data_IF_397682258689
#
_entry.id   IF_397682258689
#
_cell.length_a   1.000
_cell.length_b   1.000
_cell.length_c   1.000
_cell.angle_alpha   90.00
_cell.angle_beta   90.00
_cell.angle_gamma   90.00
#
_symmetry.space_group_name_H-M   'P 1'
#
loop_
_entity.id
_entity.type
_entity.pdbx_description
1 polymer ?
#
# COMPACT_ATOMS: atom_id res chain seq x y z
N UNK A 1 -15.59 8.58 -2.09
CA UNK A 1 -15.07 8.70 -3.38
C UNK A 1 -16.12 9.66 -4.59
N UNK A 2 -15.87 10.61 -5.07
CA UNK A 2 -16.55 11.15 -6.25
C UNK A 2 -16.28 10.80 -7.37
N UNK A 3 -17.82 10.71 -7.90
CA UNK A 3 -17.65 9.25 -9.60
C UNK A 3 -16.52 9.73 -10.51
N UNK A 4 -15.73 11.29 -10.42
CA UNK A 4 -15.25 12.25 -11.30
C UNK A 4 -13.54 11.68 -10.90
N UNK A 5 -13.42 11.49 -9.18
CA UNK A 5 -12.24 11.14 -9.07
C UNK A 5 -11.48 9.67 -9.74
N UNK A 6 -12.80 8.44 -9.00
CA UNK A 6 -12.38 7.02 -9.73
C UNK A 6 -12.35 7.27 -11.39
N UNK A 7 -13.06 8.17 -12.56
CA UNK A 7 -12.41 8.12 -13.92
C UNK A 7 -11.55 8.67 -14.15
N UNK A 8 -11.10 9.73 -13.18
CA UNK A 8 -9.16 10.05 -12.95
C UNK A 8 -8.44 9.24 -12.89
N UNK A 9 -8.57 8.64 -11.78
CA UNK A 9 -7.77 7.51 -11.57
C UNK A 9 -7.79 6.37 -12.86
N UNK A 10 -8.77 5.80 -13.56
CA UNK A 10 -8.98 4.77 -14.91
C UNK A 10 -7.78 5.58 -15.57
N UNK A 11 -7.83 6.99 -15.79
CA UNK A 11 -7.20 7.68 -17.21
C UNK A 11 -5.75 8.20 -16.96
N UNK A 12 -5.69 8.00 -15.22
CA UNK A 12 -4.16 8.73 -14.93
C UNK A 12 -3.23 7.36 -15.45
N UNK A 13 -1.89 8.04 -15.69
CA UNK A 13 -0.51 7.19 -16.21
C UNK A 13 -0.35 6.64 -14.74
N UNK A 14 -0.20 4.93 -14.91
CA UNK A 14 0.10 3.79 -14.34
C UNK A 14 1.07 4.37 -13.43
N UNK A 15 2.36 4.27 -13.79
CA UNK A 15 3.42 5.09 -12.70
C UNK A 15 2.51 6.55 -11.83
N UNK A 16 1.83 6.90 -12.37
CA UNK A 16 1.26 7.84 -11.09
C UNK A 16 0.69 7.60 -10.15
N UNK A 17 -0.37 6.49 -10.57
CA UNK A 17 -0.60 5.25 -9.25
C UNK A 17 -0.03 4.50 -8.76
N UNK A 18 1.38 4.10 -9.30
CA UNK A 18 2.02 3.27 -8.73
C UNK A 18 3.53 3.69 -8.63
N UNK A 19 4.12 4.45 -8.21
CA UNK A 19 5.29 4.93 -8.31
C UNK A 19 6.37 4.03 -8.19
N UNK A 20 6.36 2.58 -7.79
CA UNK A 20 7.44 1.77 -7.35
C UNK A 20 6.91 0.25 -7.82
N UNK A 21 7.40 -0.42 -8.89
CA UNK A 21 6.86 -2.10 -9.14
C UNK A 21 7.78 -2.53 -8.97
N UNK A 22 7.75 -4.00 -7.76
CA UNK A 22 9.23 -4.65 -8.03
C UNK A 22 8.70 -5.83 -8.20
N UNK A 23 9.82 -6.90 -8.38
CA UNK A 23 9.61 -8.14 -9.34
C UNK A 23 10.13 -8.90 -7.59
N UNK A 24 9.33 -10.00 -7.35
CA UNK A 24 9.70 -10.30 -6.01
C UNK A 24 10.54 -11.92 -6.36
N UNK A 25 11.48 -12.81 -5.66
CA UNK A 25 12.35 -13.76 -6.15
C UNK A 25 10.94 -14.85 -6.66
N UNK A 26 10.23 -15.47 -6.46
CA UNK A 26 8.73 -15.95 -7.17
C UNK A 26 8.24 -15.49 -8.16
N UNK A 27 8.60 -14.20 -8.77
CA UNK A 27 8.24 -13.80 -9.69
C UNK A 27 7.18 -13.10 -9.78
N UNK A 28 6.25 -12.70 -8.67
CA UNK A 28 5.04 -12.09 -8.23
C UNK A 28 5.88 -10.61 -8.80
N UNK A 29 4.68 -9.60 -9.21
CA UNK A 29 4.83 -8.61 -9.73
C UNK A 29 4.18 -7.94 -8.32
N UNK A 30 5.03 -7.11 -7.45
CA UNK A 30 3.84 -5.91 -6.33
C UNK A 30 4.19 -4.94 -6.79
N UNK A 31 2.93 -4.05 -5.88
CA UNK A 31 3.23 -2.30 -6.04
C UNK A 31 4.02 -2.07 -5.06
N UNK A 32 5.27 -0.86 -5.11
CA UNK A 32 5.23 -0.29 -3.98
C UNK A 32 6.39 -0.81 -3.99
N UNK A 33 7.05 -1.48 -2.55
CA UNK A 33 7.97 -2.46 -1.94
C UNK A 33 8.00 -3.76 -1.69
N UNK A 34 9.09 -4.03 -1.54
CA UNK A 34 8.99 -5.59 -0.89
C UNK A 34 8.01 -5.69 0.52
N UNK A 35 7.10 -7.01 0.28
CA UNK A 35 6.56 -7.03 1.55
C UNK A 35 5.17 -6.25 1.69
N UNK A 36 4.58 -5.82 0.33
CA UNK A 36 3.50 -5.05 0.31
C UNK A 36 2.55 -5.99 0.27
N UNK A 37 1.24 -6.30 0.85
CA UNK A 37 0.42 -7.17 0.95
C UNK A 37 0.05 -7.62 -0.84
N UNK A 38 0.33 -9.31 -1.16
CA UNK A 38 0.02 -10.20 -2.55
C UNK A 38 -1.43 -9.99 -2.80
N UNK A 39 -2.23 -9.17 -2.18
CA UNK A 39 -3.66 -8.85 -2.61
C UNK A 39 -3.96 -7.97 -3.18
N UNK A 40 -2.37 -7.42 -3.33
CA UNK A 40 -2.76 -5.72 -4.48
C UNK A 40 -1.46 -6.55 -5.38
N UNK A 41 -1.20 -7.63 -5.91
CA UNK A 41 0.13 -7.47 -6.86
C UNK A 41 -0.80 -7.46 -8.38
N UNK A 42 0.06 -7.43 -9.32
CA UNK A 42 -0.56 -7.52 -10.74
C UNK A 42 -0.49 -8.79 -10.88
N UNK A 43 0.13 -9.55 -10.28
CA UNK A 43 0.31 -11.00 -11.19
C UNK A 43 1.64 -11.69 -11.26
N UNK A 44 2.00 -12.86 -11.72
CA UNK A 44 3.65 -13.80 -11.92
C UNK A 44 4.13 -12.93 -13.29
N UNK A 45 5.60 -13.02 -13.55
CA UNK A 45 5.63 -13.20 -14.83
C UNK A 45 5.40 -13.72 -15.58
N UNK A 46 5.32 -13.70 -16.84
CA UNK A 46 4.84 -14.65 -18.08
C UNK A 46 3.37 -15.36 -17.80
N UNK A 47 2.66 -14.48 -16.97
CA UNK A 47 1.22 -14.94 -16.99
C UNK A 47 0.41 -14.30 -18.11
N UNK A 48 0.65 -12.82 -18.21
CA UNK A 48 -0.19 -12.44 -19.15
C UNK A 48 1.04 -10.77 -19.72
N UNK A 49 0.74 -10.33 -20.38
CA UNK A 49 1.55 -9.12 -21.26
C UNK A 49 1.09 -8.10 -19.75
N UNK A 50 1.83 -6.95 -19.46
CA UNK A 50 2.07 -6.22 -18.78
C UNK A 50 0.75 -4.97 -18.19
N UNK A 51 0.88 -4.73 -19.51
CA UNK A 51 -0.67 -3.75 -20.02
C UNK A 51 -1.89 -4.46 -19.43
N UNK A 52 -2.04 -5.46 -20.17
CA UNK A 52 -3.10 -6.46 -19.55
C UNK A 52 -3.21 -6.76 -17.72
N UNK A 53 -2.21 -6.95 -17.31
CA UNK A 53 -2.19 -7.59 -15.55
C UNK A 53 -2.87 -5.66 -15.35
N UNK A 54 -1.84 -4.23 -15.84
CA UNK A 54 -2.23 -3.37 -15.26
C UNK A 54 -3.51 -3.03 -15.75
N UNK A 55 -4.20 -3.41 -16.63
CA UNK A 55 -5.52 -3.09 -17.04
C UNK A 55 -6.49 -3.69 -15.95
N UNK A 56 -6.10 -4.60 -15.91
CA UNK A 56 -6.87 -5.94 -14.51
C UNK A 56 -7.22 -5.19 -13.12
N UNK A 57 -5.55 -4.45 -12.44
CA UNK A 57 -5.31 -4.18 -11.38
C UNK A 57 -5.98 -3.11 -11.18
N UNK A 58 -6.37 -1.82 -11.93
CA UNK A 58 -6.66 -0.83 -12.13
C UNK A 58 -8.46 -1.04 -12.10
N UNK A 59 -8.71 -2.00 -12.59
CA UNK A 59 -10.45 -2.45 -12.22
C UNK A 59 -10.55 -2.72 -10.63
N UNK A 60 -9.79 -3.39 -10.40
CA UNK A 60 -10.20 -4.03 -8.91
C UNK A 60 -9.58 -3.69 -7.96
N UNK A 61 -8.00 -2.80 -8.06
CA UNK A 61 -7.04 -2.41 -6.75
C UNK A 61 -7.33 -0.40 -6.94
N UNK A 62 -7.51 0.01 -8.12
CA UNK A 62 -7.22 1.48 -8.52
C UNK A 62 -8.00 2.19 -6.75
N UNK A 63 -9.42 2.10 -7.36
CA UNK A 63 -10.11 2.63 -6.14
C UNK A 63 -10.02 2.23 -4.71
N UNK A 64 -10.11 1.24 -4.09
CA UNK A 64 -9.04 0.70 -2.71
C UNK A 64 -8.29 1.28 -2.49
N UNK A 65 -6.70 1.07 -3.38
CA UNK A 65 -5.85 2.14 -2.83
C UNK A 65 -5.89 3.46 -2.80
N UNK A 66 -6.56 3.74 -3.97
CA UNK A 66 -6.83 5.65 -3.82
C UNK A 66 -7.46 5.52 -2.26
N UNK A 67 -7.95 5.02 -2.05
CA UNK A 67 -9.24 5.31 -0.28
C UNK A 67 -8.34 4.60 0.16
N UNK A 68 -7.42 3.68 0.76
CA UNK A 68 -6.15 3.56 1.72
C UNK A 68 -5.11 4.87 1.67
N UNK A 69 -4.71 5.15 0.49
CA UNK A 69 -4.25 6.52 0.65
C UNK A 69 -4.03 7.78 0.98
N UNK A 70 -5.74 8.06 0.82
CA UNK A 70 -5.99 9.06 1.42
C UNK A 70 -6.61 9.22 2.77
N UNK A 71 -7.29 8.40 3.11
CA UNK A 71 -7.38 7.86 4.79
C UNK A 71 -6.34 7.91 5.47
N UNK A 72 -4.92 7.16 5.28
CA UNK A 72 -3.38 7.74 5.38
C UNK A 72 -3.11 8.57 5.81
N UNK A 73 -3.20 9.67 4.43
CA UNK A 73 -2.73 11.24 4.79
C UNK A 73 -3.46 12.13 5.31
N UNK A 74 -4.73 11.84 4.92
CA UNK A 74 -5.58 12.43 5.99
C UNK A 74 -5.44 12.53 7.94
N UNK A 75 -4.82 11.08 7.71
CA UNK A 75 -4.20 10.81 9.71
C UNK A 75 -3.54 11.34 9.66
N UNK A 76 -2.57 11.20 8.79
CA UNK A 76 -1.25 11.68 9.09
C UNK A 76 -1.00 13.41 8.90
N UNK A 77 -1.78 13.86 8.93
CA UNK A 77 -2.12 15.40 8.18
C UNK A 77 -2.85 15.92 10.06
N UNK A 78 -3.59 14.90 10.61
CA UNK A 78 -4.03 15.32 11.63
C UNK A 78 -3.37 15.08 12.78
N UNK A 79 -2.40 13.99 12.54
CA UNK A 79 -1.72 13.80 13.11
C UNK A 79 0.34 15.00 13.60
N UNK A 80 0.28 15.84 12.90
CA UNK A 80 1.34 16.52 12.39
C UNK A 80 2.47 15.79 12.06
N UNK A 81 2.63 14.86 11.06
CA UNK A 81 3.99 13.86 11.25
C UNK A 81 4.40 14.68 9.97
N UNK A 82 5.34 15.11 10.05
CA UNK A 82 6.65 15.34 9.60
C UNK A 82 7.62 14.60 8.52
N UNK A 83 7.41 13.18 8.99
CA UNK A 83 8.44 12.68 7.87
C UNK A 83 8.23 10.75 8.23
N UNK A 84 7.41 10.10 7.25
CA UNK A 84 7.20 8.80 7.82
C UNK A 84 7.43 7.56 6.37
N UNK A 85 7.43 6.51 6.63
CA UNK A 85 6.99 5.78 5.17
C UNK A 85 5.71 5.43 5.25
N UNK A 86 5.62 6.29 3.72
CA UNK A 86 3.86 6.21 3.51
C UNK A 86 3.51 5.19 3.21
N UNK A 87 3.97 3.96 2.54
CA UNK A 87 4.08 2.96 2.06
C UNK A 87 3.16 1.88 3.79
N UNK A 88 4.30 1.59 4.21
CA UNK A 88 4.14 1.37 5.93
C UNK A 88 3.21 1.87 6.23
N UNK A 89 2.58 2.84 6.46
CA UNK A 89 1.44 3.36 6.68
C UNK A 89 0.27 3.42 6.26
N UNK A 90 0.05 3.35 4.83
CA UNK A 90 -1.16 2.32 4.22
C UNK A 90 -0.91 1.40 4.48
N UNK A 91 -0.06 0.46 4.78
CA UNK A 91 -0.54 -0.82 4.94
C UNK A 91 -0.76 -1.39 6.32
N UNK A 92 -0.72 -0.26 7.22
CA UNK A 92 -1.24 -0.49 8.54
C UNK A 92 -3.21 -0.23 8.83
N UNK A 93 -2.73 0.94 7.49
CA UNK A 93 -4.88 1.59 7.41
C UNK A 93 -5.36 0.78 6.56
N UNK A 94 -4.60 -0.31 5.58
CA UNK A 94 -5.65 -1.16 4.57
C UNK A 94 -6.41 -2.30 5.60
N UNK A 95 -7.40 -2.43 5.97
CA UNK A 95 -8.78 -3.15 5.93
C UNK A 95 -7.73 -4.78 6.58
N UNK A 96 -7.61 -5.26 7.79
CA UNK A 96 -7.43 -6.81 7.57
C UNK A 96 -8.11 -7.44 7.17
N UNK A 97 -7.88 -8.34 6.44
CA UNK A 97 -8.66 -9.22 5.43
C UNK A 97 -8.96 -10.22 7.18
N UNK A 98 -9.88 -10.40 7.52
CA UNK A 98 -10.47 -11.45 8.30
C UNK A 98 -9.95 -12.86 7.64
N UNK A 99 -9.09 -13.32 8.92
CA UNK A 99 -8.42 -14.95 8.12
C UNK A 99 -7.01 -14.08 7.47
N UNK A 100 -5.90 -14.13 8.58
CA UNK A 100 -4.81 -14.95 8.01
C UNK A 100 -3.41 -15.07 9.12
N UNK A 101 -3.45 -15.67 9.77
CA UNK A 101 -3.03 -15.85 11.20
C UNK A 101 -1.64 -15.99 11.38
N UNK A 102 -1.06 -14.86 10.09
CA UNK A 102 0.61 -14.73 10.16
C UNK A 102 1.29 -13.53 10.05
N UNK A 103 0.55 -12.53 9.65
CA UNK A 103 0.71 -11.56 9.98
C UNK A 103 0.87 -10.28 11.14
N UNK A 104 -0.10 -11.07 12.24
CA UNK A 104 0.17 -10.48 13.80
C UNK A 104 1.63 -10.38 14.20
N UNK A 105 2.74 -10.96 13.66
CA UNK A 105 3.88 -11.41 14.56
C UNK A 105 4.64 -10.48 14.24
N UNK A 106 4.68 -10.08 12.88
CA UNK A 106 5.32 -8.79 12.03
C UNK A 106 4.52 -7.56 12.75
N UNK A 107 3.49 -7.20 12.45
CA UNK A 107 3.20 -5.89 12.93
C UNK A 107 3.19 -5.28 13.98
N UNK A 108 2.93 -6.85 15.80
CA UNK A 108 3.42 -6.42 16.85
C UNK A 108 4.81 -6.16 17.17
N UNK A 109 5.93 -6.71 16.24
CA UNK A 109 7.37 -6.57 16.48
C UNK A 109 7.50 -5.05 15.92
N UNK A 110 7.14 -4.37 14.94
CA UNK A 110 6.71 -3.09 14.38
C UNK A 110 6.68 -1.91 15.16
N UNK A 111 5.83 -2.10 15.98
CA UNK A 111 4.72 -1.79 16.96
C UNK A 111 5.79 -0.96 18.29
N UNK A 112 6.15 -1.84 18.56
CA UNK A 112 7.48 -1.89 19.64
C UNK A 112 8.70 -0.89 19.23
N UNK A 113 8.92 -0.66 18.10
CA UNK A 113 9.89 0.79 17.14
C UNK A 113 9.13 1.87 17.55
N UNK A 114 8.17 1.88 17.30
CA UNK A 114 7.13 3.37 17.36
C UNK A 114 7.50 4.02 19.08
N UNK A 115 6.97 3.35 19.71
CA UNK A 115 6.67 3.38 21.52
C UNK A 115 8.48 3.51 22.57
N UNK A 116 9.01 3.02 21.66
CA UNK A 116 10.56 3.35 22.03
C UNK A 116 11.53 4.53 21.76
N UNK A 117 10.94 5.37 20.37
CA UNK A 117 12.07 6.43 20.46
C UNK A 117 11.10 7.77 20.63
N UNK A 118 10.13 7.85 21.47
CA UNK A 118 9.07 8.76 21.84
C UNK A 118 9.62 8.94 23.26
N UNK A 119 10.10 8.04 24.27
CA UNK A 119 10.78 7.99 25.54
C UNK A 119 12.17 8.17 25.65
N UNK A 120 12.97 9.01 24.61
CA UNK A 120 14.03 9.30 24.71
C UNK A 120 14.67 10.70 25.00
N UNK A 121 13.73 12.03 25.17
CA UNK A 121 13.74 12.97 25.84
C UNK A 121 13.32 13.34 26.73
N UNK A 122 13.87 13.11 28.10
CA UNK A 122 14.17 13.96 29.21
C UNK A 122 14.65 12.56 30.16
N UNK A 123 16.43 12.78 29.66
CA UNK A 123 17.21 12.60 31.16
C UNK A 123 18.57 13.38 31.03
#
# INVERSE_FOLDING_TARGET
>A
MLVEDVERLRSAPFADLVPSLTVEPDGCIVPFTYGFRRKWSLGFIGQKPLDRMVEAWRATCAAPVATILRSTLERLAAADIEYCDLFWEMLVSAPMASGGMGSDRILNNSLSYRFNTSNKKNN
#
